data_IF_947932537664
#
_entry.id   IF_947932537664
#
_cell.length_a   1.000
_cell.length_b   1.000
_cell.length_c   1.000
_cell.angle_alpha   90.00
_cell.angle_beta   90.00
_cell.angle_gamma   90.00
#
_symmetry.space_group_name_H-M   'P 1'
#
loop_
_entity.id
_entity.type
_entity.pdbx_description
1 polymer ?
#
# COMPACT_ATOMS: atom_id res chain seq x y z
N UNK A 1 5.88 -19.25 3.57
CA UNK A 1 6.78 -19.39 2.84
C UNK A 1 8.11 -17.77 3.47
N UNK A 2 9.29 -17.55 3.18
CA UNK A 2 9.92 -16.50 3.39
C UNK A 2 11.04 -15.90 2.44
N UNK A 3 11.00 -14.59 2.15
CA UNK A 3 11.71 -13.98 1.46
C UNK A 3 13.24 -14.20 1.97
N UNK A 4 14.69 -14.71 1.09
CA UNK A 4 15.84 -14.59 1.38
C UNK A 4 16.17 -13.26 1.42
N UNK A 5 17.42 -13.25 2.84
CA UNK A 5 17.76 -12.29 3.23
C UNK A 5 19.00 -12.17 2.61
N UNK A 6 19.05 -10.42 2.44
CA UNK A 6 20.51 -10.02 1.35
C UNK A 6 20.65 -8.97 1.58
N UNK A 7 21.46 -7.92 1.30
CA UNK A 7 22.17 -6.70 2.20
C UNK A 7 20.83 -5.57 1.47
N UNK A 8 20.34 -5.90 0.69
CA UNK A 8 19.45 -5.18 -0.15
C UNK A 8 18.03 -5.19 0.98
N UNK A 9 17.64 -6.34 1.01
CA UNK A 9 16.24 -6.34 2.20
C UNK A 9 16.45 -6.41 3.41
N UNK A 10 17.66 -6.68 4.05
CA UNK A 10 17.49 -6.78 5.44
C UNK A 10 17.64 -5.72 6.22
N UNK A 11 16.49 -5.41 7.14
CA UNK A 11 16.30 -4.54 8.33
C UNK A 11 17.79 -4.75 9.46
N UNK A 12 18.31 -3.32 9.29
CA UNK A 12 19.50 -3.41 10.26
C UNK A 12 19.16 -2.78 11.50
N UNK A 13 18.67 -1.14 11.47
CA UNK A 13 17.74 -1.23 12.68
C UNK A 13 16.61 -1.54 13.57
N UNK A 14 16.61 -1.75 14.64
CA UNK A 14 14.94 -2.56 14.72
C UNK A 14 15.06 -3.92 13.95
N UNK A 15 15.85 -4.60 14.37
CA UNK A 15 15.84 -6.41 13.45
C UNK A 15 15.13 -7.18 13.90
N UNK A 16 14.58 -7.06 15.54
CA UNK A 16 13.54 -7.85 16.37
C UNK A 16 11.99 -7.53 15.29
N UNK A 17 12.11 -6.11 14.69
CA UNK A 17 10.14 -6.02 14.72
C UNK A 17 10.63 -6.49 12.96
N UNK A 18 11.89 -6.91 11.94
CA UNK A 18 11.84 -7.51 10.60
C UNK A 18 11.09 -8.92 10.66
N UNK A 19 10.25 -8.51 9.29
CA UNK A 19 9.62 -9.96 9.12
C UNK A 19 9.65 -9.72 7.27
N UNK A 20 10.53 -11.21 7.17
CA UNK A 20 10.22 -11.79 6.01
C UNK A 20 9.57 -12.80 5.62
N UNK A 21 8.34 -13.27 5.94
CA UNK A 21 7.43 -14.00 5.84
C UNK A 21 6.08 -12.80 4.92
N UNK A 22 6.47 -14.05 3.77
CA UNK A 22 5.75 -13.48 2.55
C UNK A 22 4.36 -13.29 3.23
N UNK A 23 3.42 -14.13 3.76
CA UNK A 23 2.02 -13.51 4.14
C UNK A 23 2.16 -12.39 4.92
N UNK A 24 2.97 -12.12 5.54
CA UNK A 24 3.10 -11.05 6.73
C UNK A 24 2.94 -9.64 5.30
N UNK A 25 3.91 -9.94 4.62
CA UNK A 25 4.23 -8.85 3.67
C UNK A 25 2.70 -8.87 2.97
N UNK A 26 2.21 -9.87 2.36
CA UNK A 26 1.24 -9.39 1.20
C UNK A 26 -0.18 -9.07 2.01
N UNK A 27 -0.17 -9.78 3.67
CA UNK A 27 -0.88 -9.11 4.36
C UNK A 27 -1.12 -7.11 4.61
N UNK A 28 -0.14 -6.68 4.74
CA UNK A 28 0.48 -5.57 4.89
C UNK A 28 0.20 -4.80 3.22
N UNK A 29 0.22 -5.37 2.44
CA UNK A 29 0.45 -4.52 1.19
C UNK A 29 -1.38 -4.52 0.63
N UNK A 30 -2.13 -5.64 1.22
CA UNK A 30 -3.49 -6.17 0.63
C UNK A 30 -4.45 -4.83 2.17
N UNK A 31 -3.85 -4.34 2.88
CA UNK A 31 -4.89 -3.46 3.90
C UNK A 31 -4.27 -2.61 3.61
N UNK A 32 -4.11 -1.36 2.31
CA UNK A 32 -4.20 -0.15 1.65
C UNK A 32 -3.59 -0.55 -0.05
N UNK A 33 -4.72 0.58 -0.04
CA UNK A 33 -5.24 1.00 -1.61
C UNK A 33 -3.63 1.63 -2.65
N UNK A 34 -2.50 2.49 -1.64
CA UNK A 34 -1.78 3.31 -2.10
C UNK A 34 -0.90 2.88 -1.66
N UNK A 35 0.40 3.02 -2.50
CA UNK A 35 1.67 3.33 -2.23
C UNK A 35 2.45 4.06 -2.47
N UNK A 36 4.37 4.17 -2.21
CA UNK A 36 5.04 5.07 -2.63
C UNK A 36 6.03 4.63 -3.16
N UNK A 37 6.04 5.03 -4.33
CA UNK A 37 6.82 4.59 -5.31
C UNK A 37 8.03 5.51 -5.56
N UNK A 38 9.30 5.11 -5.41
CA UNK A 38 10.81 5.67 -5.24
C UNK A 38 11.28 5.59 -6.98
N UNK A 39 11.33 6.29 -7.45
CA UNK A 39 12.36 6.51 -8.86
C UNK A 39 12.99 7.76 -8.68
N UNK A 40 14.18 7.43 -9.95
CA UNK A 40 14.69 8.27 -10.47
C UNK A 40 14.35 8.94 -11.94
N UNK A 41 14.52 10.55 -12.07
CA UNK A 41 14.35 11.18 -13.12
C UNK A 41 15.78 12.33 -13.18
N UNK A 42 16.79 12.27 -14.16
CA UNK A 42 17.84 13.22 -14.45
C UNK A 42 18.71 12.81 -13.16
N UNK A 43 18.80 12.00 -12.41
CA UNK A 43 19.52 12.00 -11.52
C UNK A 43 19.16 12.35 -9.73
N UNK A 44 17.46 12.96 -10.19
CA UNK A 44 16.86 13.20 -8.77
C UNK A 44 16.30 12.15 -8.24
N UNK A 45 16.74 11.83 -7.06
CA UNK A 45 15.53 11.08 -6.33
C UNK A 45 14.50 11.60 -6.05
N UNK A 46 12.78 10.83 -6.11
CA UNK A 46 11.66 11.33 -6.37
C UNK A 46 10.98 10.31 -5.81
N UNK A 47 9.56 10.46 -5.02
CA UNK A 47 8.71 9.97 -4.22
C UNK A 47 7.21 10.06 -5.12
N UNK A 48 6.71 9.04 -5.79
CA UNK A 48 4.98 9.45 -5.88
C UNK A 48 4.53 8.55 -5.67
N UNK A 49 3.17 8.92 -4.17
CA UNK A 49 2.19 8.56 -4.23
C UNK A 49 1.02 7.51 -5.21
N UNK A 50 0.74 6.75 -5.31
CA UNK A 50 -0.25 5.62 -6.70
C UNK A 50 -1.19 5.10 -6.25
N UNK A 51 -2.18 4.64 -6.31
CA UNK A 51 -3.25 3.58 -6.21
C UNK A 51 -2.32 2.15 -6.82
N UNK A 52 -2.36 0.90 -6.45
CA UNK A 52 -2.13 -0.33 -7.15
C UNK A 52 -3.00 -1.24 -7.27
N UNK A 53 -2.31 -2.31 -7.53
CA UNK A 53 -3.17 -3.37 -7.05
C UNK A 53 -2.27 -5.14 -6.93
N UNK A 54 -2.46 -5.74 -6.19
CA UNK A 54 -1.63 -6.87 -5.83
C UNK A 54 -2.46 -8.35 -6.42
N UNK A 55 -1.92 -9.53 -6.65
CA UNK A 55 -1.91 -10.42 -7.26
C UNK A 55 -1.49 -11.29 -6.93
N UNK A 56 -1.07 -12.52 -5.98
CA UNK A 56 -0.05 -13.20 -5.94
C UNK A 56 1.58 -12.55 -5.39
N UNK A 57 2.50 -12.91 -6.31
CA UNK A 57 3.48 -11.98 -6.07
C UNK A 57 4.10 -11.18 -7.62
N UNK A 58 2.68 -10.51 -7.72
CA UNK A 58 2.22 -9.52 -8.54
C UNK A 58 1.65 -8.00 -8.51
N UNK A 59 2.46 -7.03 -8.50
CA UNK A 59 2.19 -5.81 -8.53
C UNK A 59 1.60 -4.83 -9.50
N UNK A 60 0.44 -4.58 -9.82
CA UNK A 60 0.05 -3.76 -11.02
C UNK A 60 -0.04 -2.23 -11.02
N UNK A 61 0.61 -1.46 -11.71
CA UNK A 61 0.09 0.28 -11.49
C UNK A 61 -0.05 0.72 -13.02
N UNK A 62 -0.89 1.82 -12.70
CA UNK A 62 -1.51 2.91 -14.22
C UNK A 62 -0.72 4.09 -14.01
N UNK A 63 -0.98 4.39 -15.47
CA UNK A 63 -0.32 5.95 -15.22
C UNK A 63 -0.36 6.12 -16.43
N UNK A 64 -0.72 7.65 -17.20
CA UNK A 64 -0.89 7.95 -18.82
C UNK A 64 0.77 7.81 -19.04
N UNK A 65 1.03 7.78 -20.39
CA UNK A 65 2.06 7.81 -21.01
C UNK A 65 3.35 9.25 -20.91
N UNK A 66 2.71 10.17 -20.69
CA UNK A 66 3.26 11.18 -20.02
C UNK A 66 3.86 11.34 -18.81
N UNK A 67 3.34 10.22 -17.36
CA UNK A 67 3.76 9.88 -16.46
C UNK A 67 5.08 9.71 -16.48
N UNK A 68 6.16 10.55 -15.61
CA UNK A 68 7.09 10.58 -15.62
C UNK A 68 7.87 9.01 -14.77
N UNK A 69 7.11 8.79 -13.65
CA UNK A 69 7.10 7.81 -12.79
C UNK A 69 7.25 6.27 -13.59
N UNK A 70 6.09 6.03 -14.54
CA UNK A 70 5.64 4.98 -15.26
C UNK A 70 7.11 4.63 -16.30
N UNK A 71 7.15 5.88 -16.80
CA UNK A 71 8.50 5.86 -17.54
C UNK A 71 10.00 5.26 -17.32
N UNK A 72 10.40 6.17 -16.07
CA UNK A 72 11.16 5.98 -15.26
C UNK A 72 11.56 4.38 -14.83
N UNK A 73 10.74 3.68 -14.34
CA UNK A 73 10.23 2.45 -14.03
C UNK A 73 10.73 0.95 -15.10
N UNK A 74 10.31 1.88 -16.20
CA UNK A 74 10.34 1.30 -17.13
C UNK A 74 12.01 0.94 -17.61
N UNK A 75 12.57 2.16 -17.92
CA UNK A 75 13.16 2.61 -18.50
C UNK A 75 14.53 1.70 -17.45
N UNK A 76 14.28 1.81 -16.01
CA UNK A 76 15.33 1.22 -14.71
C UNK A 76 14.71 -0.21 -14.97
N UNK A 77 13.56 -0.91 -15.25
CA UNK A 77 13.46 -1.97 -15.21
C UNK A 77 13.32 -3.06 -14.01
N UNK A 78 13.43 -1.80 -13.00
CA UNK A 78 13.71 -1.71 -11.03
C UNK A 78 12.48 -1.36 -10.44
N UNK A 79 12.14 -1.65 -9.33
CA UNK A 79 11.35 -0.64 -8.69
C UNK A 79 11.45 -0.77 -6.47
N UNK A 80 11.98 0.36 -6.17
CA UNK A 80 11.64 0.00 -4.82
C UNK A 80 9.95 0.77 -4.51
N UNK A 81 9.32 -0.09 -3.62
CA UNK A 81 7.68 0.02 -3.21
C UNK A 81 7.74 0.76 -1.68
N UNK A 82 7.32 1.21 -1.12
CA UNK A 82 7.05 1.06 -0.03
C UNK A 82 5.63 1.52 0.18
N UNK A 83 5.04 0.49 1.40
CA UNK A 83 3.28 1.05 2.29
C UNK A 83 3.89 1.32 3.60
N UNK A 84 3.12 1.63 4.07
CA UNK A 84 2.78 2.17 5.68
C UNK A 84 1.74 2.20 6.30
N UNK A 85 1.36 1.62 7.22
CA UNK A 85 0.02 1.91 8.15
C UNK A 85 0.29 2.61 9.46
N UNK A 86 -0.19 3.44 9.98
CA UNK A 86 0.15 4.02 11.04
C UNK A 86 -1.07 3.38 12.16
N UNK A 87 -0.69 2.79 13.16
CA UNK A 87 -1.56 2.33 14.03
C UNK A 87 -1.37 2.43 15.63
N UNK A 88 -0.55 3.57 15.94
CA UNK A 88 -0.72 4.10 17.47
C UNK A 88 0.36 5.07 17.40
N UNK A 89 0.21 6.48 18.24
CA UNK A 89 1.25 7.12 18.86
C UNK A 89 1.55 6.50 20.33
N UNK A 90 3.26 6.25 20.50
CA UNK A 90 3.10 5.60 21.78
C UNK A 90 3.65 6.67 22.82
N UNK A 91 3.68 7.59 23.58
CA UNK A 91 3.80 8.33 24.55
C UNK A 91 4.31 7.58 25.80
N UNK A 92 5.60 8.07 26.15
CA UNK A 92 6.37 7.81 27.20
C UNK A 92 6.90 9.60 27.77
N UNK A 93 7.35 9.58 29.11
CA UNK A 93 7.25 10.11 30.39
C UNK A 93 8.11 10.96 29.94
N UNK A 94 9.42 10.21 28.57
CA UNK A 94 10.76 10.97 28.63
C UNK A 94 10.41 11.54 26.75
N UNK A 95 10.88 12.61 26.53
CA UNK A 95 10.85 13.01 25.32
C UNK A 95 11.84 11.93 24.02
N UNK A 96 12.46 11.70 24.48
CA UNK A 96 13.78 10.61 23.66
C UNK A 96 13.13 8.83 23.20
N UNK A 97 12.40 9.03 24.18
CA UNK A 97 11.23 7.15 23.73
C UNK A 97 9.90 7.37 23.30
N UNK A 98 9.57 8.19 22.61
CA UNK A 98 8.38 8.65 22.35
C UNK A 98 8.54 7.94 20.78
N UNK A 99 7.70 7.37 19.87
CA UNK A 99 7.28 6.40 19.28
C UNK A 99 6.00 5.74 18.59
N UNK A 100 5.51 4.87 17.76
CA UNK A 100 4.78 4.70 16.81
C UNK A 100 4.97 2.76 16.98
N UNK A 101 3.36 2.72 16.59
CA UNK A 101 3.12 1.33 16.31
C UNK A 101 2.95 1.66 14.87
N UNK A 102 3.37 0.65 13.40
CA UNK A 102 3.08 0.86 12.75
C UNK A 102 3.40 -0.77 12.00
N UNK A 103 2.73 -1.08 10.81
CA UNK A 103 3.10 -1.56 9.83
C UNK A 103 3.34 -1.17 8.42
N UNK A 104 4.44 -1.48 8.39
CA UNK A 104 5.13 -1.48 6.61
C UNK A 104 6.22 -2.24 5.65
N UNK A 105 5.74 -2.16 4.50
CA UNK A 105 6.80 -3.04 3.64
C UNK A 105 7.51 -2.13 2.91
N UNK A 106 8.44 -2.77 2.74
CA UNK A 106 9.46 -2.57 1.16
C UNK A 106 9.97 -3.22 0.24
N UNK A 107 9.12 -3.37 -0.67
CA UNK A 107 9.02 -4.14 -2.04
C UNK A 107 10.72 -3.47 -2.72
N UNK A 108 11.10 -4.39 -3.48
CA UNK A 108 12.24 -4.92 -4.63
C UNK A 108 11.82 -5.25 -5.41
N UNK A 109 11.44 -4.62 -6.72
CA UNK A 109 10.67 -5.84 -7.73
C UNK A 109 11.41 -5.72 -9.27
N UNK A 110 11.45 -6.34 -10.06
CA UNK A 110 11.68 -6.14 -11.46
C UNK A 110 10.22 -5.82 -12.09
N UNK A 111 10.27 -5.00 -13.41
CA UNK A 111 9.63 -4.19 -14.02
C UNK A 111 8.91 -4.43 -15.17
N UNK A 112 7.76 -4.43 -15.78
CA UNK A 112 7.54 -5.35 -16.89
C UNK A 112 6.42 -4.41 -17.53
N UNK A 113 6.34 -3.51 -18.82
CA UNK A 113 5.36 -2.88 -19.32
C UNK A 113 4.28 -4.16 -19.99
N UNK A 114 3.00 -4.09 -19.69
CA UNK A 114 1.90 -4.64 -20.41
C UNK A 114 1.70 -3.51 -21.63
N UNK A 115 1.67 -4.63 -22.79
CA UNK A 115 1.61 -3.54 -24.21
C UNK A 115 0.29 -4.56 -25.13
N UNK A 116 -0.10 -4.96 -24.74
CA UNK A 116 -1.21 -5.52 -25.53
C UNK A 116 -2.95 -5.24 -24.62
N UNK A 117 -3.75 -5.16 -25.35
CA UNK A 117 -4.59 -4.39 -24.67
C UNK A 117 -5.51 -5.59 -23.72
N UNK A 118 -5.26 -7.36 -23.95
CA UNK A 118 -5.50 -8.26 -22.73
C UNK A 118 -4.88 -8.14 -21.67
N UNK A 119 -3.60 -7.85 -21.43
CA UNK A 119 -2.27 -7.38 -20.47
C UNK A 119 -2.83 -6.54 -19.85
N UNK A 120 -3.06 -5.16 -20.58
CA UNK A 120 -3.92 -4.31 -19.55
C UNK A 120 -4.83 -4.47 -19.09
N UNK A 121 -5.84 -5.12 -19.87
CA UNK A 121 -7.43 -5.47 -18.94
C UNK A 121 -7.25 -6.43 -18.00
N UNK A 122 -6.46 -6.92 -17.96
CA UNK A 122 -6.27 -7.82 -16.75
C UNK A 122 -5.45 -7.41 -15.48
N UNK A 123 -4.56 -6.28 -15.72
CA UNK A 123 -3.77 -5.49 -14.83
C UNK A 123 -4.90 -4.52 -14.00
N UNK A 124 -5.63 -3.84 -15.26
CA UNK A 124 -6.46 -2.92 -14.81
C UNK A 124 -7.26 -3.60 -13.99
N UNK A 125 -7.92 -4.90 -13.94
CA UNK A 125 -8.71 -5.43 -12.97
C UNK A 125 -7.85 -5.70 -11.73
N UNK A 126 -6.77 -5.75 -11.75
CA UNK A 126 -6.04 -5.99 -10.40
C UNK A 126 -5.84 -4.81 -9.42
N UNK A 127 -5.99 -3.85 -10.12
CA UNK A 127 -5.86 -2.42 -9.65
C UNK A 127 -7.30 -2.41 -8.98
N UNK A 128 -8.19 -2.30 -9.88
CA UNK A 128 -9.73 -1.92 -9.00
C UNK A 128 -10.47 -2.59 -8.23
N UNK A 129 -10.15 -4.20 -8.71
CA UNK A 129 -10.44 -5.03 -7.31
C UNK A 129 -9.64 -4.99 -6.31
N UNK A 130 -8.50 -4.63 -6.47
CA UNK A 130 -7.80 -4.31 -4.91
C UNK A 130 -7.95 -2.88 -4.11
N UNK A 131 -8.45 -1.70 -5.16
CA UNK A 131 -9.60 -0.97 -4.79
C UNK A 131 -10.92 -1.39 -3.46
N UNK A 132 -11.27 -2.21 -3.98
CA UNK A 132 -13.01 -2.75 -3.67
C UNK A 132 -13.18 -3.79 -4.67
N UNK A 133 -12.82 -5.24 -3.84
CA UNK A 133 -13.26 -5.75 -4.57
C UNK A 133 -14.89 -6.74 -5.28
N UNK A 134 -14.66 -6.77 -6.16
CA UNK A 134 -15.75 -6.83 -6.98
C UNK A 134 -16.18 -5.75 -7.69
N UNK A 135 -15.29 -4.43 -7.77
CA UNK A 135 -15.75 -3.20 -8.37
C UNK A 135 -15.04 -3.44 -10.15
N UNK A 136 -14.65 -4.37 -10.50
CA UNK A 136 -14.72 -4.13 -12.15
C UNK A 136 -15.51 -4.83 -12.38
N UNK A 137 -16.36 -5.71 -12.18
CA UNK A 137 -17.85 -6.09 -13.18
C UNK A 137 -19.12 -5.58 -12.58
N UNK A 138 -18.67 -4.22 -11.60
CA UNK A 138 -19.58 -3.22 -11.42
C UNK A 138 -19.24 -2.32 -12.37
N UNK A 139 -18.69 -2.19 -13.57
CA UNK A 139 -18.36 -1.01 -14.40
C UNK A 139 -17.84 -1.13 -15.27
N UNK A 140 -18.60 -0.08 -15.98
CA UNK A 140 -18.08 -0.18 -18.24
C UNK A 140 -16.78 -0.77 -17.78
N UNK A 141 -16.22 -1.33 -18.69
CA UNK A 141 -14.75 -1.74 -19.15
C UNK A 141 -14.46 -0.20 -20.04
N UNK A 142 -12.80 -0.44 -20.03
CA UNK A 142 -12.04 0.68 -20.84
C UNK A 142 -12.38 0.29 -22.38
N UNK A 143 -12.52 1.02 -23.21
CA UNK A 143 -12.43 1.00 -24.22
C UNK A 143 -11.19 1.45 -25.20
N UNK A 144 -10.74 0.91 -26.21
CA UNK A 144 -9.70 1.09 -26.93
C UNK A 144 -9.15 2.68 -26.72
N UNK A 145 -9.97 4.14 -26.72
CA UNK A 145 -9.08 5.07 -26.90
C UNK A 145 -8.43 4.99 -25.31
N UNK A 146 -9.36 4.75 -24.06
CA UNK A 146 -8.83 4.69 -22.69
C UNK A 146 -7.63 3.97 -22.73
N UNK A 147 -8.07 2.58 -23.51
CA UNK A 147 -6.26 2.03 -23.41
C UNK A 147 -5.38 2.19 -23.92
N UNK A 148 -5.31 2.89 -25.34
CA UNK A 148 -4.45 3.54 -25.62
C UNK A 148 -3.80 4.88 -24.77
N UNK A 149 -4.33 5.12 -24.26
CA UNK A 149 -4.17 6.41 -23.50
C UNK A 149 -3.40 6.19 -22.21
N UNK A 150 -3.30 4.65 -21.84
CA UNK A 150 -2.99 4.67 -20.56
C UNK A 150 -1.61 3.48 -20.75
N UNK A 151 -1.12 3.85 -19.70
CA UNK A 151 -0.02 2.30 -19.57
C UNK A 151 0.04 1.75 -18.61
N UNK A 152 0.22 0.17 -18.66
CA UNK A 152 0.01 -0.55 -17.22
C UNK A 152 1.24 -1.26 -17.29
N UNK A 153 1.60 -1.12 -15.87
CA UNK A 153 3.10 -1.88 -15.38
C UNK A 153 2.85 -2.95 -14.51
N UNK A 154 3.51 -4.08 -14.70
CA UNK A 154 3.62 -5.36 -13.96
C UNK A 154 4.95 -5.20 -13.28
N UNK A 155 5.26 -5.82 -12.38
CA UNK A 155 5.77 -5.54 -11.01
C UNK A 155 5.79 -6.76 -10.02
N UNK A 156 7.27 -7.97 -10.72
CA UNK A 156 6.99 -9.38 -9.90
C UNK A 156 8.03 -8.91 -8.55
N UNK A 157 7.46 -9.24 -7.23
CA UNK A 157 8.02 -9.29 -6.03
C UNK A 157 9.00 -10.40 -6.13
N UNK A 158 10.39 -9.91 -6.20
CA UNK A 158 11.34 -10.49 -6.09
C UNK A 158 11.96 -10.56 -4.75
N UNK A 159 12.16 -9.56 -3.92
CA UNK A 159 12.43 -9.40 -2.57
C UNK A 159 11.60 -8.80 -1.52
N UNK A 160 11.38 -8.76 -1.19
CA UNK A 160 10.79 -7.66 0.53
C UNK A 160 11.12 -7.82 1.83
N UNK A 161 10.82 -6.86 2.57
CA UNK A 161 11.14 -7.00 3.75
C UNK A 161 9.55 -6.39 4.76
N UNK A 162 9.01 -7.07 5.29
CA UNK A 162 8.00 -6.05 6.66
C UNK A 162 9.25 -5.79 7.61
N UNK A 163 8.47 -4.18 8.39
CA UNK A 163 8.61 -4.00 10.09
C UNK A 163 7.24 -3.53 10.40
N UNK A 164 7.61 -4.80 11.44
CA UNK A 164 5.87 -4.37 12.58
C UNK A 164 6.32 -3.85 14.20
N UNK A 165 6.13 -3.06 14.29
CA UNK A 165 6.32 -2.66 15.18
C UNK A 165 4.83 -2.74 16.57
N UNK A 166 4.43 -3.19 16.94
CA UNK A 166 3.04 -3.66 17.63
C UNK A 166 3.15 -3.22 19.41
N UNK A 167 4.69 -3.26 20.04
CA UNK A 167 4.70 -2.60 21.39
C UNK A 167 4.32 -1.61 22.40
N UNK A 168 3.76 -2.05 23.27
CA UNK A 168 4.16 -0.32 24.54
C UNK A 168 5.35 -0.14 24.31
N UNK A 169 5.12 1.74 24.55
CA UNK A 169 6.00 2.33 24.95
C UNK A 169 7.20 1.70 26.02
N UNK A 170 8.42 1.86 26.30
CA UNK A 170 9.32 1.48 26.98
C UNK A 170 10.21 2.57 27.52
N UNK A 171 9.75 2.76 29.23
CA UNK A 171 10.22 3.48 30.29
C UNK A 171 11.63 3.10 30.84
N UNK A 172 12.40 4.22 30.89
CA UNK A 172 13.45 3.98 31.75
C UNK A 172 12.92 3.96 33.24
N UNK A 173 13.89 2.99 34.34
CA UNK A 173 12.90 3.19 35.60
C UNK A 173 12.92 4.41 36.61
N UNK A 174 14.40 4.96 36.52
CA UNK A 174 14.02 6.65 36.86
C UNK A 174 12.75 7.32 36.19
N UNK A 175 12.13 7.29 35.19
CA UNK A 175 11.64 8.02 34.47
C UNK A 175 10.06 7.79 35.35
N UNK A 176 9.75 6.67 35.69
CA UNK A 176 8.22 6.33 36.49
C UNK A 176 8.42 7.57 37.35
N UNK A 177 9.19 7.99 38.01
CA UNK A 177 8.90 8.97 39.02
C UNK A 177 8.27 9.94 38.12
N UNK A 178 8.58 10.55 37.39
CA UNK A 178 8.32 11.80 36.57
C UNK A 178 6.62 11.65 36.31
N UNK A 179 6.12 13.36 36.61
CA UNK A 179 4.80 13.49 36.78
C UNK A 179 3.69 13.86 35.66
N UNK A 180 4.51 12.83 34.34
CA UNK A 180 3.85 13.21 33.01
C UNK A 180 2.78 12.20 32.56
N UNK A 181 1.93 12.14 31.53
CA UNK A 181 1.35 10.72 31.17
C UNK A 181 1.61 10.30 30.55
N UNK A 182 1.45 9.17 30.09
CA UNK A 182 2.26 7.82 29.26
C UNK A 182 1.18 7.27 29.05
N UNK A 183 1.59 6.36 27.83
CA UNK A 183 0.05 5.83 27.06
C UNK A 183 0.36 5.71 25.62
N UNK A 184 -1.08 5.11 25.14
CA UNK A 184 -1.16 4.40 23.41
C UNK A 184 -2.23 5.43 23.46
N UNK A 185 -2.14 6.12 22.08
CA UNK A 185 -3.06 6.66 21.26
C UNK A 185 -3.56 5.51 19.98
N UNK A 186 -4.34 4.81 20.02
CA UNK A 186 -4.78 3.99 19.04
C UNK A 186 -5.24 5.08 17.53
N UNK A 187 -4.63 4.31 16.37
CA UNK A 187 -4.78 4.83 15.05
C UNK A 187 -5.77 4.14 13.97
N UNK A 188 -6.64 4.26 13.40
CA UNK A 188 -7.60 3.44 13.21
C UNK A 188 -7.94 4.57 11.68
N UNK A 189 -8.11 3.21 10.27
CA UNK A 189 -8.58 4.11 9.37
C UNK A 189 -9.47 3.66 9.12
N UNK A 190 -10.92 4.42 8.73
CA UNK A 190 -12.37 3.69 8.55
C UNK A 190 -12.97 4.51 7.55
N UNK A 191 -13.47 3.34 6.45
CA UNK A 191 -14.81 3.79 5.90
C UNK A 191 -15.95 4.35 6.22
N UNK A 192 -16.73 5.76 6.14
CA UNK A 192 -17.86 6.30 6.63
C UNK A 192 -18.96 5.67 5.36
N UNK A 193 -19.72 5.52 5.39
CA UNK A 193 -21.10 5.21 4.66
C UNK A 193 -21.09 5.73 3.07
N UNK A 194 -21.11 4.74 2.21
CA UNK A 194 -21.12 5.33 0.63
C UNK A 194 -21.77 6.20 0.31
N UNK A 195 -21.63 7.59 -0.38
CA UNK A 195 -22.25 8.63 -0.82
C UNK A 195 -22.33 8.42 -2.12
N UNK A 196 -23.73 8.51 -2.87
CA UNK A 196 -23.85 8.32 -3.94
C UNK A 196 -23.56 9.79 -5.02
N UNK A 197 -23.11 9.71 -6.53
CA UNK A 197 -23.22 10.44 -7.32
C UNK A 197 -24.59 11.28 -7.08
N UNK A 198 -24.17 13.07 -7.33
CA UNK A 198 -25.79 13.56 -6.96
C UNK A 198 -26.42 13.26 -8.54
N UNK A 199 -25.97 12.94 -9.23
CA UNK A 199 -26.63 12.24 -10.74
C UNK A 199 -26.92 11.11 -11.11
N UNK A 200 -27.08 10.45 -10.15
CA UNK A 200 -27.60 9.12 -9.92
C UNK A 200 -29.20 8.95 -10.21
N UNK A 201 -29.41 8.16 -10.99
CA UNK A 201 -30.74 7.51 -10.99
C UNK A 201 -31.30 7.41 -9.48
N UNK A 202 -32.74 8.53 -9.52
CA UNK A 202 -33.71 8.21 -8.06
C UNK A 202 -34.32 6.51 -8.43
N UNK A 203 -33.64 6.36 -7.07
CA UNK A 203 -33.71 5.19 -6.41
C UNK A 203 -32.87 4.01 -6.78
N UNK A 204 -31.78 3.87 -7.30
CA UNK A 204 -30.73 3.37 -7.55
C UNK A 204 -30.14 3.05 -6.55
N UNK A 205 -29.98 1.65 -5.97
CA UNK A 205 -29.77 1.36 -4.28
C UNK A 205 -27.61 0.88 -4.79
N UNK A 206 -27.24 1.50 -3.80
CA UNK A 206 -26.12 1.24 -3.30
C UNK A 206 -26.34 -0.70 -3.58
N UNK A 207 -25.36 -0.89 -4.38
CA UNK A 207 -24.86 -2.48 -4.71
C UNK A 207 -24.23 -3.00 -3.29
N UNK A 208 -25.02 -4.10 -2.96
CA UNK A 208 -24.63 -4.87 -1.93
C UNK A 208 -23.03 -4.78 -1.32
N UNK A 209 -22.22 -5.70 -2.39
CA UNK A 209 -21.06 -5.62 -2.68
C UNK A 209 -20.20 -4.29 -1.71
N UNK A 210 -20.65 -3.38 -2.27
CA UNK A 210 -20.14 -2.24 -1.40
C UNK A 210 -20.76 -1.54 0.13
N UNK A 211 -21.79 -2.17 0.07
CA UNK A 211 -22.26 -2.26 1.42
C UNK A 211 -21.73 -2.93 2.10
N UNK A 212 -21.14 -4.75 1.83
CA UNK A 212 -20.40 -5.35 2.66
C UNK A 212 -19.00 -4.88 3.13
N UNK A 213 -17.94 -4.39 2.31
CA UNK A 213 -16.83 -3.63 1.72
C UNK A 213 -16.91 -2.64 2.77
N UNK A 214 -17.97 -1.63 3.30
CA UNK A 214 -18.24 -0.35 4.15
C UNK A 214 -18.09 -1.23 5.55
N UNK A 215 -18.84 -2.54 5.55
CA UNK A 215 -19.08 -2.68 7.09
C UNK A 215 -17.63 -3.75 7.44
N UNK A 216 -17.30 -3.94 6.68
CA UNK A 216 -15.65 -4.56 7.52
C UNK A 216 -15.27 -3.32 7.44
N UNK A 217 -14.91 -2.29 6.97
CA UNK A 217 -14.10 -1.08 7.32
C UNK A 217 -14.35 0.15 8.56
N UNK A 218 -15.78 -0.20 8.47
CA UNK A 218 -16.18 0.89 9.26
C UNK A 218 -15.58 0.95 10.61
N UNK A 219 -14.84 -0.28 10.97
CA UNK A 219 -14.36 -0.46 12.86
C UNK A 219 -12.57 -0.20 12.51
N UNK A 220 -11.72 -0.04 11.51
CA UNK A 220 -10.69 0.38 11.51
C UNK A 220 -10.48 -0.90 10.57
N UNK A 221 -9.01 -1.16 9.67
CA UNK A 221 -8.52 -2.39 9.57
C UNK A 221 -7.16 -2.87 10.41
#
# INVERSE_FOLDING_TARGET
MNYQKTSLNTIKRGAKKASYNKEVVYEILDSTEVCNIAFMVEGRPMVQPINYGRKDEFIYLHGSYQNRMTSALIQSGEVTLNVLLLDSMKLTRSAFNHSVNYRSVVVFGSVKELTTNEEKLDGLKHIINHFVPGRWDDCRKPNDKELKATRVVEIKIETASAKVANTPGVEKKGDYKLSHWAGVIPVKQICDYPIPDDRMDTGTEIPQYLLEFYEKRKNGI
#
